data_IF_828463174495
#
_entry.id   IF_828463174495
#
_cell.length_a   1.000
_cell.length_b   1.000
_cell.length_c   1.000
_cell.angle_alpha   90.00
_cell.angle_beta   90.00
_cell.angle_gamma   90.00
#
_symmetry.space_group_name_H-M   'P 1'
#
loop_
_entity.id
_entity.type
_entity.pdbx_description
1 polymer ?
#
# COMPACT_ATOMS: atom_id res chain seq x y z
N UNK A 1 -30.02 4.32 2.14
CA UNK A 1 -29.59 5.82 3.19
C UNK A 1 -29.19 6.93 1.86
N UNK A 2 -29.92 8.03 1.82
CA UNK A 2 -29.45 9.20 0.54
C UNK A 2 -28.31 9.89 0.75
N UNK A 3 -27.79 9.99 2.27
CA UNK A 3 -26.55 10.66 3.09
C UNK A 3 -25.42 10.22 2.18
N UNK A 4 -24.39 10.90 2.00
CA UNK A 4 -22.90 10.52 1.24
C UNK A 4 -22.34 9.93 2.38
N UNK A 5 -21.78 8.91 2.07
CA UNK A 5 -21.51 8.00 2.55
C UNK A 5 -19.23 8.66 2.47
N UNK A 6 -18.51 8.89 3.37
CA UNK A 6 -16.85 9.03 3.10
C UNK A 6 -16.25 8.11 3.97
N UNK A 7 -15.13 8.01 2.88
CA UNK A 7 -13.98 7.15 3.37
C UNK A 7 -12.63 7.31 3.44
N UNK A 8 -12.45 7.47 4.25
CA UNK A 8 -10.78 7.83 4.72
C UNK A 8 -9.68 6.25 5.59
N UNK A 9 -9.00 6.39 4.02
CA UNK A 9 -7.75 5.32 4.11
C UNK A 9 -6.18 5.72 4.70
N UNK A 10 -6.04 4.76 5.64
CA UNK A 10 -4.56 4.62 6.26
C UNK A 10 -3.68 3.63 6.16
N UNK A 11 -2.49 3.82 5.76
CA UNK A 11 -1.60 2.21 5.65
C UNK A 11 -0.30 2.47 7.13
N UNK A 12 -0.19 1.77 7.55
CA UNK A 12 0.68 1.28 8.67
C UNK A 12 1.35 0.14 8.02
N UNK A 13 2.63 0.33 8.01
CA UNK A 13 3.81 -0.85 8.29
C UNK A 13 4.82 -0.55 9.25
N UNK A 14 5.47 -1.29 9.61
CA UNK A 14 6.56 -1.68 10.66
C UNK A 14 7.60 -0.94 10.28
N UNK A 15 8.21 0.06 11.08
CA UNK A 15 9.53 1.21 10.65
C UNK A 15 10.70 0.37 9.92
N UNK A 16 10.55 -1.42 10.59
CA UNK A 16 11.98 -1.71 9.87
C UNK A 16 11.39 -2.58 8.45
N UNK A 17 10.52 -2.23 7.84
CA UNK A 17 9.53 -2.96 6.65
C UNK A 17 9.51 -1.73 5.55
N UNK A 18 10.34 -2.33 4.43
CA UNK A 18 10.90 -1.68 3.13
C UNK A 18 9.48 -2.13 1.96
N UNK A 19 8.71 -1.28 1.22
CA UNK A 19 8.08 -1.33 0.22
C UNK A 19 8.49 -2.38 -0.46
N UNK A 20 7.99 -2.95 -1.50
CA UNK A 20 8.40 -4.07 -2.22
C UNK A 20 7.99 -3.33 -3.99
N UNK A 21 6.53 -2.59 -3.61
CA UNK A 21 6.14 -1.31 -5.00
C UNK A 21 5.59 0.13 -3.77
N UNK A 22 5.47 0.47 -5.41
CA UNK A 22 5.18 1.81 -5.12
C UNK A 22 3.91 2.12 -4.41
N UNK A 23 3.13 2.83 -3.54
CA UNK A 23 1.73 2.29 -2.21
C UNK A 23 1.26 3.85 -3.84
N UNK A 24 0.30 2.92 -4.11
CA UNK A 24 -1.08 3.54 -4.98
C UNK A 24 -1.67 4.77 -4.44
N UNK A 25 -1.44 5.13 -3.26
CA UNK A 25 -2.45 6.23 -2.47
C UNK A 25 -1.16 6.92 -1.98
N UNK A 26 -0.09 7.99 -2.85
CA UNK A 26 0.87 8.37 -2.50
C UNK A 26 0.07 9.81 -1.27
N UNK A 27 1.06 9.57 -0.09
CA UNK A 27 0.49 10.36 1.25
C UNK A 27 1.73 11.53 1.69
N UNK A 28 1.39 12.56 2.17
CA UNK A 28 2.74 13.37 2.85
C UNK A 28 3.18 13.03 3.79
N UNK A 29 2.08 11.81 4.08
CA UNK A 29 2.87 11.25 5.93
C UNK A 29 3.53 9.76 5.61
N UNK A 30 3.86 9.15 4.47
CA UNK A 30 4.47 8.05 3.93
C UNK A 30 6.06 8.00 4.78
N UNK A 31 6.20 6.72 5.49
CA UNK A 31 7.25 7.07 6.39
C UNK A 31 7.59 7.83 7.61
N UNK A 32 6.06 8.63 8.10
CA UNK A 32 6.26 9.43 9.27
C UNK A 32 5.84 7.81 10.41
N UNK A 33 7.36 8.26 11.49
CA UNK A 33 7.11 7.14 12.67
C UNK A 33 5.58 7.59 13.23
N UNK A 34 5.03 6.98 13.70
CA UNK A 34 3.46 7.19 14.39
C UNK A 34 3.69 6.87 15.69
N UNK A 35 4.71 5.64 16.19
CA UNK A 35 5.13 5.31 17.65
C UNK A 35 6.25 4.35 17.50
N UNK A 36 7.02 4.32 18.26
CA UNK A 36 8.38 4.12 18.53
C UNK A 36 9.52 4.01 17.90
N UNK A 37 10.76 4.12 18.06
CA UNK A 37 11.87 4.48 17.40
C UNK A 37 12.55 3.87 16.29
N UNK A 38 12.81 5.05 15.46
CA UNK A 38 13.36 4.37 14.45
C UNK A 38 14.92 3.54 15.01
N UNK A 39 15.07 2.59 14.16
CA UNK A 39 15.97 1.45 14.23
C UNK A 39 17.51 2.01 13.16
N UNK A 40 16.45 2.21 11.94
CA UNK A 40 17.79 2.57 10.78
C UNK A 40 18.41 1.18 10.34
N UNK A 41 17.23 -0.08 10.62
CA UNK A 41 17.50 -1.53 9.85
C UNK A 41 16.25 -1.66 9.33
N UNK A 42 16.63 -2.78 7.76
CA UNK A 42 15.66 -3.29 7.47
C UNK A 42 15.36 -4.88 7.89
N UNK A 43 14.33 -5.25 8.55
CA UNK A 43 13.98 -6.58 8.52
C UNK A 43 14.02 -7.06 7.18
N UNK A 44 14.46 -8.38 6.74
CA UNK A 44 15.00 -9.25 5.50
C UNK A 44 14.96 -10.31 5.74
N UNK A 45 13.80 -11.33 4.81
CA UNK A 45 13.93 -12.64 5.23
C UNK A 45 14.81 -13.05 3.65
N UNK A 46 14.81 -14.14 3.22
CA UNK A 46 15.49 -14.92 1.97
C UNK A 46 13.83 -15.45 1.14
N UNK A 47 13.79 -14.57 0.16
CA UNK A 47 12.29 -14.62 -0.21
C UNK A 47 12.50 -14.67 -1.91
N UNK A 48 11.91 -15.49 -2.84
CA UNK A 48 11.63 -15.12 -4.12
C UNK A 48 9.99 -14.86 -4.54
N UNK A 49 9.59 -13.90 -4.95
CA UNK A 49 8.16 -14.04 -5.38
C UNK A 49 8.00 -13.13 -6.69
N UNK A 50 6.73 -13.41 -7.62
CA UNK A 50 6.79 -12.59 -8.81
C UNK A 50 6.15 -11.31 -8.67
N UNK A 51 6.45 -10.39 -9.38
CA UNK A 51 5.83 -8.92 -9.01
C UNK A 51 4.15 -8.74 -9.58
N UNK A 52 3.63 -8.05 -8.54
CA UNK A 52 1.87 -8.20 -8.93
C UNK A 52 2.33 -7.55 -10.16
N UNK A 53 1.09 -8.02 -11.01
CA UNK A 53 0.83 -7.32 -12.19
C UNK A 53 0.42 -5.82 -11.97
N UNK A 54 0.87 -4.70 -12.81
CA UNK A 54 -0.02 -3.33 -12.45
C UNK A 54 -1.02 -3.42 -13.20
N UNK A 55 -2.27 -3.31 -12.30
CA UNK A 55 -3.61 -2.52 -13.17
C UNK A 55 -3.12 -1.86 -14.40
N UNK A 56 -3.52 -1.67 -15.96
CA UNK A 56 -3.39 -0.47 -16.87
C UNK A 56 -5.02 0.30 -17.12
N UNK A 57 -5.88 -0.32 -15.95
CA UNK A 57 -6.74 0.85 -15.94
C UNK A 57 -7.18 1.08 -14.65
N UNK A 58 -7.51 2.81 -14.55
CA UNK A 58 -7.39 3.09 -13.68
C UNK A 58 -8.67 2.36 -12.14
N UNK A 59 -9.76 2.26 -12.62
CA UNK A 59 -10.96 1.65 -11.83
C UNK A 59 -10.50 0.39 -10.64
N UNK A 60 -10.11 0.66 -9.74
CA UNK A 60 -10.33 -0.32 -8.84
C UNK A 60 -11.47 -1.51 -8.61
N UNK A 61 -12.85 -1.11 -9.06
CA UNK A 61 -13.98 -2.02 -9.61
C UNK A 61 -13.64 -2.83 -10.54
N UNK A 62 -12.74 -2.69 -11.79
CA UNK A 62 -12.03 -3.58 -12.60
C UNK A 62 -11.23 -4.33 -12.39
N UNK A 63 -10.14 -4.63 -11.62
CA UNK A 63 -9.64 -4.93 -10.41
C UNK A 63 -10.00 -6.29 -9.98
N UNK A 64 -11.10 -5.87 -9.32
CA UNK A 64 -12.22 -6.49 -8.31
C UNK A 64 -12.90 -7.57 -9.94
N UNK A 65 -13.43 -7.55 -10.43
CA UNK A 65 -14.17 -8.28 -11.62
C UNK A 65 -13.06 -9.23 -12.40
N UNK A 66 -11.61 -8.82 -12.73
CA UNK A 66 -10.98 -9.30 -13.04
C UNK A 66 -10.78 -8.94 -14.72
N UNK A 67 -11.40 -7.83 -14.93
CA UNK A 67 -11.75 -7.24 -16.30
C UNK A 67 -10.11 -6.57 -16.90
N UNK A 68 -8.93 -6.34 -15.80
CA UNK A 68 -8.40 -5.57 -16.18
C UNK A 68 -7.03 -5.60 -16.80
N UNK A 69 -7.47 -6.72 -18.03
CA UNK A 69 -6.44 -7.20 -18.66
C UNK A 69 -5.91 -6.56 -19.60
#
# INVERSE_FOLDING_TARGET
STTPRTLYITTYYAEDAIELSPNHLPSRFTHELVRGTETGSVRCSQYAMQLPAIPKGTSFFAQQEGTDI
#
